data_IF_474912474938
#
_entry.id   IF_474912474938
#
_cell.length_a   1.000
_cell.length_b   1.000
_cell.length_c   1.000
_cell.angle_alpha   90.00
_cell.angle_beta   90.00
_cell.angle_gamma   90.00
#
_symmetry.space_group_name_H-M   'P 1'
#
loop_
_entity.id
_entity.type
_entity.pdbx_description
1 polymer ?
#
# COMPACT_ATOMS: atom_id res chain seq x y z
N UNK A 1 -21.72 -33.41 29.92
CA UNK A 1 -22.86 -33.02 30.37
C UNK A 1 -23.07 -32.10 28.71
N UNK A 2 -24.50 -32.22 28.08
CA UNK A 2 -24.56 -32.06 26.73
C UNK A 2 -25.16 -29.96 27.12
N UNK A 3 -24.08 -29.06 27.16
CA UNK A 3 -24.52 -27.40 27.01
C UNK A 3 -23.19 -26.88 27.31
N UNK A 4 -21.72 -27.16 27.11
CA UNK A 4 -20.96 -26.39 26.60
C UNK A 4 -20.81 -25.86 25.62
N UNK A 5 -19.71 -24.87 25.68
CA UNK A 5 -19.68 -24.31 24.46
C UNK A 5 -18.45 -24.99 23.60
N UNK A 6 -17.96 -26.01 23.91
CA UNK A 6 -17.10 -27.01 23.00
C UNK A 6 -18.09 -28.19 22.45
N UNK A 7 -19.27 -28.72 23.12
CA UNK A 7 -20.32 -29.05 22.60
C UNK A 7 -20.95 -28.41 21.42
N UNK A 8 -21.48 -27.52 21.64
CA UNK A 8 -22.16 -26.47 20.51
C UNK A 8 -21.18 -26.08 19.21
N UNK A 9 -19.76 -26.06 19.80
CA UNK A 9 -18.68 -26.10 18.63
C UNK A 9 -18.71 -27.24 17.77
N UNK A 10 -18.48 -28.44 18.21
CA UNK A 10 -18.81 -29.64 17.59
C UNK A 10 -19.68 -29.86 16.77
N UNK A 11 -21.19 -29.35 17.50
CA UNK A 11 -22.11 -29.77 16.91
C UNK A 11 -22.24 -29.11 15.64
N UNK A 12 -21.61 -27.75 15.42
CA UNK A 12 -21.60 -26.75 14.35
C UNK A 12 -20.45 -27.19 13.35
N UNK A 13 -19.04 -27.96 13.97
CA UNK A 13 -18.53 -28.69 12.51
C UNK A 13 -19.05 -29.83 12.33
N UNK A 14 -20.06 -30.31 12.75
CA UNK A 14 -20.31 -31.63 12.13
C UNK A 14 -21.25 -31.50 11.44
N UNK A 15 -22.60 -30.40 11.43
CA UNK A 15 -23.65 -29.90 10.86
C UNK A 15 -22.79 -29.55 9.39
N UNK A 16 -21.89 -28.07 9.68
CA UNK A 16 -21.30 -28.01 8.55
C UNK A 16 -20.50 -29.41 7.46
N UNK A 17 -19.87 -29.93 7.82
CA UNK A 17 -19.53 -31.18 7.13
C UNK A 17 -20.76 -31.88 6.62
N UNK A 18 -21.81 -31.97 6.99
CA UNK A 18 -22.69 -32.99 6.37
C UNK A 18 -23.62 -32.14 5.42
N UNK A 19 -24.00 -30.90 5.55
CA UNK A 19 -24.56 -30.17 4.53
C UNK A 19 -23.55 -29.41 3.65
N UNK A 20 -22.22 -29.09 4.04
CA UNK A 20 -21.55 -28.57 3.03
C UNK A 20 -20.55 -29.49 2.62
N UNK A 21 -20.40 -30.72 3.41
CA UNK A 21 -19.88 -31.90 2.07
C UNK A 21 -18.18 -31.70 2.41
N UNK A 22 -17.43 -32.73 2.50
CA UNK A 22 -16.16 -32.55 2.83
C UNK A 22 -15.32 -31.79 1.38
N UNK A 23 -15.96 -31.75 -0.03
CA UNK A 23 -15.14 -31.30 -0.96
C UNK A 23 -15.48 -29.27 -0.71
N UNK A 24 -16.63 -29.06 0.52
CA UNK A 24 -16.39 -27.49 0.16
C UNK A 24 -15.54 -26.95 0.56
N UNK A 25 -15.04 -27.51 2.20
CA UNK A 25 -13.76 -26.94 2.81
C UNK A 25 -12.92 -26.76 2.25
N UNK A 26 -12.25 -27.53 1.26
CA UNK A 26 -11.02 -27.58 0.57
C UNK A 26 -11.37 -27.32 -0.71
N UNK A 27 -12.18 -26.52 -0.93
CA UNK A 27 -12.90 -25.88 -2.52
C UNK A 27 -12.46 -24.30 -1.85
N UNK A 28 -13.34 -23.81 -0.79
CA UNK A 28 -13.63 -22.24 -0.17
C UNK A 28 -11.75 -22.13 0.25
N UNK A 29 -11.28 -22.93 0.94
CA UNK A 29 -10.09 -22.38 1.13
C UNK A 29 -9.33 -22.10 0.38
N UNK A 30 -9.00 -23.09 -0.90
CA UNK A 30 -8.34 -23.33 -2.35
C UNK A 30 -8.57 -21.89 -3.26
N UNK A 31 -10.16 -21.43 -2.88
CA UNK A 31 -10.41 -20.15 -3.68
C UNK A 31 -10.41 -19.14 -2.86
N UNK A 32 -10.33 -18.77 -1.94
CA UNK A 32 -9.86 -17.89 -1.04
C UNK A 32 -8.46 -17.49 -1.08
N UNK A 33 -7.42 -18.69 -0.95
CA UNK A 33 -6.26 -18.20 -1.00
C UNK A 33 -5.80 -18.01 -2.88
N UNK A 34 -6.68 -18.57 -3.49
CA UNK A 34 -6.36 -17.88 -5.07
C UNK A 34 -6.92 -15.86 -4.74
N UNK A 35 -7.95 -15.75 -4.24
CA UNK A 35 -8.54 -14.76 -3.86
C UNK A 35 -7.16 -13.24 -3.42
N UNK A 36 -6.96 -14.03 -1.94
CA UNK A 36 -6.16 -13.18 -1.40
C UNK A 36 -4.43 -13.15 -2.06
N UNK A 37 -3.91 -13.96 -2.99
CA UNK A 37 -3.03 -14.45 -3.90
C UNK A 37 -3.31 -13.26 -4.65
N UNK A 38 -4.14 -12.91 -5.51
CA UNK A 38 -4.30 -12.31 -6.27
C UNK A 38 -4.62 -10.85 -5.68
N UNK A 39 -5.16 -10.61 -5.14
CA UNK A 39 -5.22 -9.45 -4.19
C UNK A 39 -4.23 -8.54 -3.64
N UNK A 40 -3.02 -9.61 -3.30
CA UNK A 40 -2.02 -9.08 -2.75
C UNK A 40 -1.23 -9.11 -4.12
N UNK A 41 -1.26 -9.59 -4.84
CA UNK A 41 -0.42 -9.26 -6.09
C UNK A 41 -1.05 -7.40 -6.92
N UNK A 42 -2.10 -7.81 -6.54
CA UNK A 42 -2.47 -6.34 -7.16
C UNK A 42 -2.56 -5.34 -6.15
N UNK A 43 -2.29 -4.97 -4.94
CA UNK A 43 -1.99 -4.39 -3.77
C UNK A 43 -0.21 -3.60 -4.49
N UNK A 44 0.68 -5.51 -4.25
CA UNK A 44 1.70 -4.72 -4.89
C UNK A 44 2.13 -3.99 -6.14
N UNK A 45 1.13 -4.16 -7.34
CA UNK A 45 0.80 -3.82 -8.53
C UNK A 45 1.07 -1.81 -8.56
N UNK A 46 -0.24 -2.14 -7.16
CA UNK A 46 -0.29 -0.40 -7.30
C UNK A 46 0.31 0.26 -6.29
N UNK A 47 1.17 -0.46 -5.43
CA UNK A 47 2.10 0.18 -4.66
C UNK A 47 3.69 0.20 -5.55
N UNK A 48 3.71 -0.33 -6.42
CA UNK A 48 5.07 -0.43 -7.53
C UNK A 48 4.89 0.76 -8.27
N UNK A 49 3.30 0.89 -8.94
CA UNK A 49 2.86 2.32 -9.79
C UNK A 49 2.86 3.39 -9.17
N UNK A 50 2.34 3.36 -7.61
CA UNK A 50 2.36 4.29 -6.89
C UNK A 50 3.39 4.68 -6.65
N UNK A 51 4.94 3.88 -6.29
CA UNK A 51 6.27 4.49 -6.17
C UNK A 51 6.92 4.77 -7.49
N UNK A 52 6.76 4.42 -8.58
CA UNK A 52 7.03 4.50 -9.66
C UNK A 52 6.78 6.01 -10.22
N UNK A 53 4.87 6.11 -9.80
CA UNK A 53 4.31 7.62 -9.94
C UNK A 53 4.89 8.68 -9.14
N UNK A 54 5.32 8.34 -8.30
CA UNK A 54 5.86 9.23 -7.16
C UNK A 54 6.78 9.49 -7.57
N UNK A 55 8.10 9.10 -8.04
CA UNK A 55 9.26 9.13 -8.58
C UNK A 55 8.78 10.00 -9.96
N UNK A 56 7.72 10.18 -10.46
CA UNK A 56 7.37 11.17 -11.65
C UNK A 56 7.16 12.57 -11.04
N UNK A 57 6.52 12.97 -10.00
CA UNK A 57 5.75 13.65 -8.86
C UNK A 57 6.94 14.18 -7.84
N UNK A 58 7.81 13.76 -7.74
CA UNK A 58 8.59 14.25 -6.51
C UNK A 58 9.50 15.54 -7.41
N UNK A 59 9.21 16.88 -6.76
CA UNK A 59 9.42 17.77 -7.01
C UNK A 59 10.56 17.31 -6.72
N UNK A 60 11.83 17.51 -7.81
CA UNK A 60 13.65 17.25 -7.69
C UNK A 60 13.87 18.84 -7.62
N UNK A 61 13.97 19.27 -6.07
CA UNK A 61 14.41 20.42 -5.67
C UNK A 61 15.85 20.75 -5.62
N UNK A 62 16.85 19.69 -6.31
CA UNK A 62 17.63 19.82 -6.91
C UNK A 62 17.58 19.86 -8.12
N UNK A 63 17.06 20.19 -9.16
CA UNK A 63 16.56 20.31 -10.33
C UNK A 63 15.97 21.10 -10.77
N UNK A 64 15.22 21.78 -9.98
CA UNK A 64 14.54 22.79 -9.54
C UNK A 64 15.76 24.32 -9.02
N UNK A 65 16.66 23.71 -8.29
CA UNK A 65 17.96 24.50 -8.21
C UNK A 65 18.59 24.95 -8.96
N UNK A 66 18.93 24.17 -9.54
CA UNK A 66 19.73 23.73 -10.94
C UNK A 66 19.08 25.24 -11.95
N UNK A 67 17.47 24.61 -12.64
CA UNK A 67 17.18 25.52 -13.36
C UNK A 67 16.98 27.54 -12.67
N UNK A 68 17.60 27.49 -11.59
CA UNK A 68 17.33 28.75 -10.92
C UNK A 68 18.67 28.97 -10.97
N UNK A 69 19.59 28.55 -11.48
CA UNK A 69 21.11 28.78 -11.01
C UNK A 69 21.33 29.21 -9.39
N UNK A 70 20.77 28.33 -8.70
CA UNK A 70 21.04 28.02 -7.15
C UNK A 70 22.35 27.26 -7.00
N UNK A 71 23.41 27.82 -5.94
CA UNK A 71 24.36 27.20 -5.19
C UNK A 71 24.08 26.01 -4.73
N UNK A 72 24.21 24.50 -5.13
CA UNK A 72 23.61 23.83 -4.06
C UNK A 72 24.70 22.99 -3.37
N UNK A 73 25.75 23.30 -3.48
CA UNK A 73 27.28 22.69 -2.90
C UNK A 73 27.16 23.22 -1.51
N UNK A 74 27.23 22.18 -0.52
CA UNK A 74 27.28 22.63 1.26
C UNK A 74 26.05 23.40 1.99
N UNK A 75 24.74 22.85 1.42
CA UNK A 75 23.49 23.50 1.40
C UNK A 75 22.63 22.48 1.95
N UNK A 76 21.44 22.44 3.08
CA UNK A 76 20.66 21.07 3.38
C UNK A 76 19.56 21.57 2.39
N UNK A 77 18.71 20.11 2.22
CA UNK A 77 17.19 20.33 1.17
C UNK A 77 16.51 21.87 1.40
N UNK A 78 16.90 22.04 3.64
CA UNK A 78 15.48 23.05 4.04
C UNK A 78 16.05 24.45 3.26
N UNK A 79 17.21 24.52 3.38
CA UNK A 79 18.08 25.72 2.53
C UNK A 79 17.64 25.91 1.12
N UNK A 80 17.89 24.74 0.43
CA UNK A 80 17.66 24.87 -1.09
C UNK A 80 15.42 25.42 -1.22
N UNK A 81 14.67 24.65 -0.93
CA UNK A 81 13.67 25.08 -0.41
C UNK A 81 13.68 26.79 0.06
N UNK A 82 13.91 26.94 0.72
CA UNK A 82 13.70 28.79 1.21
C UNK A 82 14.40 29.72 -0.05
N UNK A 83 15.57 28.92 -0.42
CA UNK A 83 15.93 29.93 -1.55
C UNK A 83 15.23 30.15 -3.03
N UNK A 84 14.26 28.74 -3.12
CA UNK A 84 13.56 28.83 -4.26
C UNK A 84 12.35 29.30 -4.07
N UNK A 85 12.18 29.53 -3.05
CA UNK A 85 11.00 30.25 -2.63
C UNK A 85 10.77 31.61 -2.57
N UNK A 86 12.02 32.28 -2.29
CA UNK A 86 12.41 33.46 -2.51
C UNK A 86 12.92 34.33 -3.96
N UNK A 87 13.66 33.20 -4.96
CA UNK A 87 13.55 33.30 -5.87
C UNK A 87 12.46 33.81 -6.51
N UNK A 88 11.07 32.87 -6.32
CA UNK A 88 9.65 32.82 -7.12
C UNK A 88 9.16 33.68 -6.67
N UNK A 89 8.74 34.08 -5.30
CA UNK A 89 8.33 35.63 -4.90
C UNK A 89 9.08 36.71 -5.52
N UNK A 90 10.14 36.66 -5.33
CA UNK A 90 10.50 38.33 -6.16
C UNK A 90 10.20 38.27 -7.56
N UNK A 91 10.00 36.68 -8.60
CA UNK A 91 9.11 36.97 -9.86
C UNK A 91 7.69 36.71 -10.29
N UNK A 92 7.04 36.63 -9.21
CA UNK A 92 5.39 37.69 -9.27
C UNK A 92 5.19 39.26 -8.91
N UNK A 93 6.26 39.82 -8.85
CA UNK A 93 6.07 40.96 -8.84
C UNK A 93 6.73 41.65 -9.88
#
# INVERSE_FOLDING_TARGET
>A
MIGSIDDWLILIVVAVIIFGGTKKIPELARNLGRATGEFKKGQMEIENEIHSNTNKNQIDYMKIAQDLNIDIKNKTIDQIIGEINEKLKIKEN
#
